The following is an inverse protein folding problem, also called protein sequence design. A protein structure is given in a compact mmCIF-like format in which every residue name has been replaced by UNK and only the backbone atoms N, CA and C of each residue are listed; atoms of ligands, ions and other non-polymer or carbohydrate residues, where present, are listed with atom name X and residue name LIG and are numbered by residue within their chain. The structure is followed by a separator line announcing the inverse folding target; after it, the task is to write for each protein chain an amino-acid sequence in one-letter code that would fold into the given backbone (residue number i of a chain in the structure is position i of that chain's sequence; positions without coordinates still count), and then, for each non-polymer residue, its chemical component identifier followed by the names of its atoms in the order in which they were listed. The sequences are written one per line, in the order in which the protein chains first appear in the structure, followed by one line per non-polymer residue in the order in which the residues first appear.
data_IF_823831432126
#
_entry.id   IF_823831432126
#
_cell.length_a   1.000
_cell.length_b   1.000
_cell.length_c   1.000
_cell.angle_alpha   90.00
_cell.angle_beta   90.00
_cell.angle_gamma   90.00
#
_symmetry.space_group_name_H-M   'P 1'
#
loop_
_entity.id
_entity.type
_entity.pdbx_description
1 polymer ?
#
# COMPACT_ATOMS: atom_id res chain seq x y z
N UNK A 1 -7.03 17.82 0.44
CA UNK A 1 -7.34 18.39 2.04
C UNK A 1 -8.66 19.64 2.03
N UNK A 2 -9.97 19.29 1.79
CA UNK A 2 -11.21 20.08 1.18
C UNK A 2 -11.66 20.59 2.45
N UNK A 3 -11.37 20.42 3.60
CA UNK A 3 -11.81 20.64 5.17
C UNK A 3 -11.32 22.08 5.46
N UNK A 4 -9.89 22.18 4.94
CA UNK A 4 -9.15 23.61 5.57
C UNK A 4 -9.61 24.64 4.57
N UNK A 5 -9.85 23.99 3.34
CA UNK A 5 -10.71 25.21 2.34
C UNK A 5 -11.73 25.56 2.58
N UNK A 6 -12.99 24.36 3.08
CA UNK A 6 -14.35 24.93 3.31
C UNK A 6 -14.72 25.52 5.00
N UNK A 7 -13.49 24.97 5.30
CA UNK A 7 -13.26 26.21 6.96
C UNK A 7 -12.64 27.18 6.98
N UNK A 8 -11.95 27.77 5.88
CA UNK A 8 -11.30 29.25 5.46
C UNK A 8 -12.58 29.97 4.63
N UNK A 9 -13.49 29.00 4.22
CA UNK A 9 -14.41 30.02 3.00
C UNK A 9 -15.79 29.65 3.38
N UNK A 10 -15.91 28.79 4.09
CA UNK A 10 -17.36 28.53 4.14
C UNK A 10 -17.92 29.07 5.99
N UNK A 11 -16.81 28.27 7.19
CA UNK A 11 -16.62 28.56 8.29
C UNK A 11 -16.93 26.98 8.84
N UNK A 12 -17.30 25.94 7.95
CA UNK A 12 -17.50 24.56 8.48
C UNK A 12 -16.42 23.50 8.01
N UNK A 13 -16.86 22.84 8.78
CA UNK A 13 -15.50 21.12 8.61
C UNK A 13 -16.62 20.35 7.63
N UNK A 14 -16.12 19.36 6.72
CA UNK A 14 -16.95 18.35 5.77
C UNK A 14 -17.67 16.98 6.56
N UNK A 15 -15.80 16.53 7.55
CA UNK A 15 -15.47 16.25 7.94
C UNK A 15 -16.73 16.14 9.57
N UNK A 16 -16.88 17.14 9.87
CA UNK A 16 -18.08 17.43 10.76
C UNK A 16 -19.54 17.96 10.62
N UNK A 17 -20.00 17.97 9.75
CA UNK A 17 -21.33 17.94 9.41
C UNK A 17 -22.23 16.67 9.91
N UNK A 18 -21.84 15.74 9.95
CA UNK A 18 -22.73 14.84 10.99
C UNK A 18 -21.89 13.74 11.49
N UNK A 19 -22.59 13.16 12.60
CA UNK A 19 -21.64 11.84 13.86
C UNK A 19 -21.15 11.22 12.52
N UNK A 20 -22.10 10.64 11.01
CA UNK A 20 -21.80 9.48 10.45
C UNK A 20 -21.08 9.89 9.25
N UNK A 21 -20.82 11.18 8.64
CA UNK A 21 -19.75 12.23 8.22
C UNK A 21 -18.74 11.77 8.90
N UNK A 22 -18.01 12.27 10.45
CA UNK A 22 -16.85 12.29 11.00
C UNK A 22 -16.36 10.63 11.46
N UNK A 23 -17.06 9.58 11.34
CA UNK A 23 -16.99 8.38 11.25
C UNK A 23 -16.62 7.43 10.45
N UNK A 24 -17.04 8.04 8.98
CA UNK A 24 -17.33 7.17 7.98
C UNK A 24 -15.84 7.97 7.34
N UNK A 25 -15.31 9.69 7.31
CA UNK A 25 -14.53 9.79 6.61
C UNK A 25 -13.09 9.55 7.58
N UNK A 26 -13.17 9.89 9.08
CA UNK A 26 -11.82 9.06 10.03
C UNK A 26 -11.54 7.52 9.72
N UNK A 27 -12.82 6.64 9.38
CA UNK A 27 -12.21 5.45 9.25
C UNK A 27 -11.42 5.40 7.74
N UNK A 28 -11.87 5.91 6.92
CA UNK A 28 -11.72 5.45 5.08
C UNK A 28 -10.19 6.12 5.38
N UNK A 29 -9.85 8.01 5.67
CA UNK A 29 -8.72 8.51 5.94
C UNK A 29 -7.95 7.19 6.66
N UNK A 30 -8.17 6.49 7.57
CA UNK A 30 -6.91 5.49 8.38
C UNK A 30 -6.79 4.26 7.45
N UNK A 31 -7.92 3.94 7.51
CA UNK A 31 -7.81 2.68 5.94
C UNK A 31 -6.73 2.39 4.59
N UNK A 32 -7.76 3.93 4.42
CA UNK A 32 -6.43 4.24 3.06
C UNK A 32 -5.13 4.66 3.32
N UNK A 33 -4.80 5.85 4.34
CA UNK A 33 -3.68 5.60 4.69
C UNK A 33 -2.64 4.84 4.92
N UNK A 34 -3.07 3.86 5.51
CA UNK A 34 -2.69 2.79 6.09
C UNK A 34 -1.85 1.34 5.05
N UNK A 35 -3.13 1.16 4.42
CA UNK A 35 -3.25 0.39 3.46
C UNK A 35 -2.10 0.89 2.00
N UNK A 36 -2.46 2.28 1.99
CA UNK A 36 -1.06 2.59 0.47
C UNK A 36 0.46 2.80 1.13
N UNK A 37 0.40 2.49 2.59
CA UNK A 37 1.68 2.52 3.01
C UNK A 37 2.39 0.77 3.16
N UNK A 38 1.23 0.20 3.32
CA UNK A 38 1.62 -1.70 3.41
C UNK A 38 1.98 -1.89 2.18
N UNK A 39 0.90 -1.34 0.64
CA UNK A 39 0.98 -1.56 -0.56
C UNK A 39 2.67 -1.54 -0.78
N UNK A 40 3.21 -0.42 -0.76
CA UNK A 40 4.36 0.19 -0.82
C UNK A 40 5.62 -0.76 -0.39
N UNK A 41 5.32 -1.38 1.19
CA UNK A 41 6.24 -2.25 1.29
C UNK A 41 5.87 -3.27 0.83
N UNK A 42 4.80 -4.06 0.56
CA UNK A 42 4.95 -5.06 -0.45
C UNK A 42 5.35 -4.78 -2.00
N UNK A 43 5.13 -4.03 -2.49
CA UNK A 43 6.03 -3.54 -3.20
C UNK A 43 7.66 -3.59 -3.70
N UNK A 44 7.93 -3.31 -2.86
CA UNK A 44 9.34 -3.70 -2.48
C UNK A 44 9.70 -5.03 -1.92
N UNK A 45 9.22 -5.97 -1.47
CA UNK A 45 8.90 -7.41 -0.55
C UNK A 45 9.12 -7.91 -2.13
N UNK A 46 7.71 -7.62 -3.11
CA UNK A 46 8.10 -8.37 -4.52
C UNK A 46 9.48 -8.36 -5.27
N UNK A 47 9.78 -7.24 -5.27
CA UNK A 47 11.31 -6.32 -6.20
C UNK A 47 12.23 -7.36 -5.26
N UNK A 48 12.32 -7.64 -4.09
CA UNK A 48 13.08 -8.30 -3.58
C UNK A 48 13.47 -9.47 -4.09
N UNK A 49 12.04 -10.11 -3.71
CA UNK A 49 11.86 -11.59 -4.01
C UNK A 49 12.12 -12.13 -5.64
N UNK A 50 12.18 -11.14 -6.27
CA UNK A 50 12.08 -10.84 -7.54
C UNK A 50 13.75 -11.21 -8.29
N UNK A 51 14.69 -10.41 -7.48
CA UNK A 51 15.68 -10.35 -7.62
C UNK A 51 16.40 -11.29 -6.80
N UNK A 52 16.33 -11.60 -5.51
CA UNK A 52 16.75 -12.90 -4.88
C UNK A 52 16.27 -14.47 -5.65
N UNK A 53 15.56 -14.41 -6.50
CA UNK A 53 15.46 -15.96 -7.03
C UNK A 53 16.03 -16.29 -8.49
N UNK A 54 17.07 -16.81 -8.77
CA UNK A 54 18.03 -17.38 -9.94
C UNK A 54 16.91 -18.63 -10.68
N UNK A 55 15.52 -18.62 -10.38
CA UNK A 55 15.32 -19.82 -10.82
C UNK A 55 13.36 -19.80 -11.57
N UNK A 56 13.41 -19.57 -12.97
CA UNK A 56 12.53 -18.94 -13.64
C UNK A 56 11.10 -19.43 -13.19
N UNK A 57 11.15 -20.92 -12.96
CA UNK A 57 9.61 -21.96 -12.66
C UNK A 57 9.23 -21.16 -10.91
N UNK A 58 9.15 -20.54 -10.52
CA UNK A 58 9.16 -20.69 -9.46
C UNK A 58 8.30 -18.57 -9.33
N UNK A 59 8.06 -18.06 -10.41
CA UNK A 59 7.52 -16.66 -10.56
C UNK A 59 6.15 -16.59 -10.45
N UNK A 60 5.43 -18.17 -11.36
CA UNK A 60 3.76 -17.97 -11.15
C UNK A 60 3.30 -18.31 -9.91
N UNK A 61 3.79 -19.15 -8.65
CA UNK A 61 3.74 -19.51 -7.65
C UNK A 61 3.86 -17.76 -6.33
N UNK A 62 5.27 -16.62 -6.68
CA UNK A 62 5.27 -16.06 -6.04
C UNK A 62 4.76 -14.95 -6.41
N UNK A 63 3.88 -14.19 -7.27
CA UNK A 63 2.86 -13.54 -7.83
C UNK A 63 1.16 -13.68 -6.96
N UNK A 64 1.20 -15.13 -6.96
CA UNK A 64 0.14 -15.30 -6.33
C UNK A 64 -0.07 -15.68 -4.83
N UNK A 65 1.16 -15.43 -4.36
CA UNK A 65 1.83 -15.47 -2.85
C UNK A 65 1.69 -14.05 -2.04
N UNK A 66 1.92 -13.44 -2.83
CA UNK A 66 2.43 -11.60 -2.84
C UNK A 66 1.03 -11.12 -3.06
N UNK A 67 0.44 -11.29 -3.59
CA UNK A 67 -1.28 -11.20 -3.97
C UNK A 67 -1.98 -11.71 -2.42
N UNK A 68 -1.99 -13.11 -2.33
CA UNK A 68 -2.73 -13.65 -0.81
C UNK A 68 -2.31 -12.55 0.18
N UNK A 69 -0.78 -12.14 0.33
CA UNK A 69 0.10 -11.24 1.88
C UNK A 69 -0.81 -10.10 1.41
N UNK A 70 -1.02 -9.46 0.58
CA UNK A 70 -1.75 -8.11 0.25
C UNK A 70 -2.88 -7.78 0.44
N UNK A 71 -4.12 -8.80 0.08
CA UNK A 71 -5.30 -9.26 0.35
C UNK A 71 -5.64 -9.40 2.04
N UNK A 72 -4.75 -10.06 2.37
CA UNK A 72 -4.77 -10.85 3.95
C UNK A 72 -4.34 -9.00 4.70
N UNK A 73 -3.27 -8.66 4.25
CA UNK A 73 -2.91 -7.25 5.12
C UNK A 73 -3.93 -5.92 4.83
N UNK A 74 -4.71 -6.22 4.06
CA UNK A 74 -5.73 -5.33 3.51
C UNK A 74 -6.76 -5.57 4.35
N UNK A 75 -7.37 -6.58 4.56
CA UNK A 75 -8.16 -7.36 6.11
C UNK A 75 -7.51 -7.02 6.94
N UNK A 76 -6.60 -7.17 7.53
CA UNK A 76 -5.87 -6.83 8.95
C UNK A 76 -6.22 -5.33 9.16
N UNK A 77 -5.79 -4.76 8.47
CA UNK A 77 -5.72 -3.01 8.41
C UNK A 77 -7.03 -2.40 8.63
N UNK A 78 -8.14 -3.05 7.64
CA UNK A 78 -9.43 -2.78 7.39
C UNK A 78 -10.07 -3.10 9.47
N UNK A 79 -9.81 -4.68 10.09
CA UNK A 79 -10.50 -4.66 11.03
C UNK A 79 -9.71 -4.26 12.21
N UNK A 80 -8.04 -3.72 12.07
CA UNK A 80 -7.77 -2.86 12.79
C UNK A 80 -8.46 -1.85 13.05
N UNK A 81 -8.77 -0.91 11.67
CA UNK A 81 -9.28 0.34 12.32
C UNK A 81 -11.15 0.21 12.45
N UNK A 82 -11.87 -0.78 12.44
CA UNK A 82 -12.67 -1.52 12.24
C UNK A 82 -14.00 -0.43 14.17
N UNK A 83 -12.47 -0.64 15.07
CA UNK A 83 -13.51 0.40 16.06
C UNK A 83 -13.38 2.17 15.50
N UNK A 84 -12.86 2.39 14.95
CA UNK A 84 -13.30 3.84 14.68
C UNK A 84 -14.75 4.01 13.92
N UNK A 85 -15.73 3.47 13.29
CA UNK A 85 -16.84 3.87 12.95
C UNK A 85 -17.75 3.75 14.14
N UNK A 86 -17.06 2.72 15.01
CA UNK A 86 -17.76 2.55 16.10
C UNK A 86 -17.76 3.76 17.46
N UNK A 87 -16.33 3.98 17.74
CA UNK A 87 -16.18 4.41 18.90
C UNK A 87 -15.84 6.30 18.28
N UNK A 88 -15.54 6.61 17.01
CA UNK A 88 -15.09 7.40 16.77
C UNK A 88 -15.73 8.60 16.82
N UNK A 89 -16.21 10.13 17.10
CA UNK A 89 -16.54 11.13 16.89
C UNK A 89 -17.95 10.99 18.06
N UNK A 90 -18.15 11.97 18.12
CA UNK A 90 -19.69 12.31 19.17
C UNK A 90 -20.28 13.63 19.20
N UNK A 91 -21.28 13.69 19.36
CA UNK A 91 -22.23 14.94 19.55
C UNK A 91 -22.26 15.67 20.60
N UNK A 92 -22.06 16.81 20.70
CA UNK A 92 -22.44 18.04 21.72
C UNK A 92 -23.05 18.68 21.99
N UNK A 93 -24.27 18.98 22.96
CA UNK A 93 -25.35 20.18 23.01
C UNK A 93 -24.24 21.13 23.95
N UNK A 94 -24.00 22.28 23.08
CA UNK A 94 -23.44 23.60 23.76
C UNK A 94 -24.52 24.91 23.09
N UNK A 95 -24.43 25.67 24.41
CA UNK A 95 -25.23 26.50 24.22
C UNK A 95 -26.70 26.56 22.87
N UNK A 96 -26.98 25.73 23.31
CA UNK A 96 -28.45 25.22 21.92
C UNK A 96 -27.70 24.69 20.46
N UNK A 97 -26.38 24.76 20.17
CA UNK A 97 -25.74 24.48 19.09
C UNK A 97 -25.20 23.05 19.23
N UNK A 98 -25.54 22.44 18.08
CA UNK A 98 -24.78 20.82 18.30
C UNK A 98 -23.75 20.61 17.47
N UNK A 99 -22.37 20.28 18.08
CA UNK A 99 -21.22 20.56 17.66
C UNK A 99 -21.04 19.03 17.57
N UNK A 100 -20.40 18.68 16.41
CA UNK A 100 -19.37 17.62 16.76
C UNK A 100 -18.02 17.35 16.81
N UNK A 101 -17.62 16.54 17.87
CA UNK A 101 -16.25 16.31 18.59
C UNK A 101 -15.64 15.27 17.88
N UNK A 102 -14.30 14.84 17.92
CA UNK A 102 -13.57 14.11 17.59
C UNK A 102 -13.19 13.40 19.10
N UNK A 103 -12.86 11.98 18.74
CA UNK A 103 -12.32 10.88 20.05
C UNK A 103 -13.74 10.12 20.16
N UNK A 104 -13.55 9.64 21.86
CA UNK A 104 -14.40 8.92 22.60
C UNK A 104 -14.69 9.36 24.00
N UNK A 105 -15.86 9.70 23.93
CA UNK A 105 -15.87 9.84 25.79
C UNK A 105 -15.69 8.50 26.37
N UNK A 106 -16.40 7.08 26.12
CA UNK A 106 -16.35 5.86 26.93
C UNK A 106 -14.85 5.34 26.75
N UNK A 107 -14.06 5.46 25.37
CA UNK A 107 -13.42 4.42 24.82
C UNK A 107 -11.74 5.52 25.38
N UNK A 108 -10.77 5.09 26.54
CA UNK A 108 -9.50 5.56 26.60
C UNK A 108 -8.71 5.39 25.39
N UNK A 109 -8.94 4.56 24.21
CA UNK A 109 -7.58 4.52 23.19
C UNK A 109 -8.09 6.01 22.37
N UNK A 110 -9.08 6.91 22.54
CA UNK A 110 -8.63 8.18 21.72
C UNK A 110 -7.67 9.24 22.40
N UNK A 111 -6.73 9.23 22.98
CA UNK A 111 -5.86 10.12 22.30
C UNK A 111 -4.72 9.36 21.73
N UNK A 112 -4.78 7.79 22.72
CA UNK A 112 -3.06 6.75 22.39
C UNK A 112 -3.23 6.12 21.01
N UNK A 113 -4.52 6.27 20.41
CA UNK A 113 -4.59 6.06 19.00
C UNK A 113 -3.68 6.55 18.18
N UNK A 114 -3.72 7.99 17.92
CA UNK A 114 -2.20 8.21 17.40
C UNK A 114 -1.32 7.75 17.38
N UNK A 115 -0.37 7.58 18.90
CA UNK A 115 0.50 6.71 18.36
C UNK A 115 0.76 5.28 17.41
N UNK A 116 -0.46 4.37 17.90
CA UNK A 116 -0.51 3.51 17.11
C UNK A 116 -0.48 3.50 15.81
N UNK A 117 -1.33 4.29 15.41
CA UNK A 117 -1.38 5.08 13.98
C UNK A 117 -0.14 5.43 12.81
N UNK A 118 0.42 6.21 14.26
CA UNK A 118 1.95 6.91 13.72
C UNK A 118 3.06 5.55 13.37
N UNK A 119 2.84 4.51 14.46
CA UNK A 119 3.32 3.17 14.18
C UNK A 119 3.07 2.02 13.09
N UNK A 120 1.56 2.18 12.81
CA UNK A 120 1.59 1.12 11.83
C UNK A 120 1.85 2.21 10.15
N UNK A 121 1.34 3.13 10.11
CA UNK A 121 0.61 3.67 9.19
C UNK A 121 2.04 4.50 8.52
N UNK A 122 3.48 4.90 9.47
CA UNK A 122 4.63 5.54 8.94
C UNK A 122 6.03 4.78 9.24
N UNK A 123 5.79 4.72 10.98
CA UNK A 123 7.14 4.14 11.29
C UNK A 123 7.29 2.52 11.20
N UNK A 124 6.58 1.61 10.98
CA UNK A 124 6.87 0.42 10.89
C UNK A 124 6.73 0.17 9.23
N UNK A 125 6.14 0.97 7.97
CA UNK A 125 6.48 0.66 6.80
C UNK A 125 7.49 1.16 6.44
N UNK A 126 7.84 2.44 7.16
CA UNK A 126 8.84 2.71 6.93
C UNK A 126 10.58 2.07 6.74
N UNK A 127 10.64 1.48 8.03
CA UNK A 127 11.61 0.52 8.73
C UNK A 127 11.46 -0.52 7.63
N UNK A 128 10.56 -1.15 7.22
CA UNK A 128 10.48 -2.32 6.01
C UNK A 128 10.97 -1.66 4.91
N UNK A 129 10.37 -0.61 4.34
CA UNK A 129 10.83 -0.06 3.23
C UNK A 129 12.09 0.34 3.31
N UNK A 130 12.84 0.76 4.04
CA UNK A 130 14.55 1.01 3.97
C UNK A 130 14.89 -0.48 3.99
N UNK A 131 14.70 -1.26 4.61
CA UNK A 131 15.22 -2.48 4.77
C UNK A 131 15.43 -3.14 3.37
N UNK A 132 13.95 -3.23 2.94
CA UNK A 132 14.19 -4.26 1.44
C UNK A 132 15.11 -3.24 0.38
N UNK A 133 14.71 -2.21 0.08
CA UNK A 133 15.70 -1.12 -0.56
C UNK A 133 17.54 -1.25 -0.73
N UNK A 134 17.27 -1.10 1.07
CA UNK A 134 18.80 -1.57 1.09
C UNK A 134 19.41 -2.94 0.58
N UNK A 135 18.50 -3.90 0.90
CA UNK A 135 18.99 -5.09 -0.07
C UNK A 135 18.84 -5.43 -1.58
N UNK A 136 17.90 -4.64 -1.74
CA UNK A 136 17.99 -4.28 -2.93
C UNK A 136 18.98 -4.01 -3.94
N UNK A 137 19.22 -2.58 -3.46
CA UNK A 137 21.08 -1.55 -3.75
C UNK A 137 22.23 -2.76 -3.52
N UNK A 138 22.33 -3.80 -2.74
CA UNK A 138 22.95 -4.10 -1.91
C UNK A 138 23.11 -5.58 -3.00
N UNK A 139 21.96 -6.50 -3.39
CA UNK A 139 22.34 -6.96 -4.21
C UNK A 139 22.45 -6.77 -5.99
N UNK A 140 22.02 -5.59 -6.62
CA UNK A 140 22.29 -4.65 -7.45
C UNK A 140 23.77 -4.35 -7.90
N UNK A 141 24.48 -4.07 -6.44
CA UNK A 141 26.02 -3.55 -6.45
C UNK A 141 26.47 -5.12 -6.50
N UNK A 142 26.02 -6.05 -6.34
CA UNK A 142 26.79 -7.06 -6.17
C UNK A 142 27.07 -7.95 -7.18
N UNK A 143 25.98 -7.73 -8.25
CA UNK A 143 25.58 -8.53 -9.12
C UNK A 143 26.68 -7.43 -10.42
N UNK A 144 26.36 -6.17 -9.46
CA UNK A 144 27.10 -5.26 -11.05
C UNK A 144 28.87 -5.68 -10.86
N UNK A 145 29.60 -5.93 -9.73
CA UNK A 145 31.02 -6.46 -9.61
C UNK A 145 30.95 -7.77 -10.10
N UNK A 146 30.09 -8.89 -10.43
CA UNK A 146 30.30 -10.17 -11.11
C UNK A 146 29.94 -10.53 -12.40
N UNK A 147 29.39 -9.26 -12.77
CA UNK A 147 28.72 -9.99 -14.56
C UNK A 147 29.03 -8.98 -15.48
N UNK A 148 29.51 -9.68 -17.00
CA UNK A 148 29.70 -8.64 -18.26
C UNK A 148 28.40 -8.76 -18.75
N UNK A 149 27.41 -9.24 -18.35
CA UNK A 149 26.03 -9.12 -19.24
C UNK A 149 25.23 -8.30 -18.53
N UNK A 150 25.27 -6.58 -19.61
CA UNK A 150 25.15 -5.51 -19.68
C UNK A 150 23.32 -5.45 -20.09
N UNK A 151 22.54 -6.44 -20.73
CA UNK A 151 21.58 -6.37 -20.93
C UNK A 151 20.20 -6.40 -20.37
N UNK A 152 20.63 -8.28 -19.50
CA UNK A 152 19.56 -7.93 -18.16
C UNK A 152 19.54 -6.75 -16.82
N UNK A 153 20.09 -6.23 -16.86
CA UNK A 153 20.66 -5.12 -16.21
C UNK A 153 19.77 -3.75 -16.43
N UNK A 154 19.92 -3.36 -17.60
CA UNK A 154 19.14 -2.59 -18.01
C UNK A 154 17.81 -2.33 -17.39
N UNK A 155 17.13 -3.52 -17.58
CA UNK A 155 15.40 -3.62 -17.22
C UNK A 155 15.34 -3.79 -15.86
N UNK A 156 16.01 -4.13 -14.84
CA UNK A 156 15.81 -4.01 -13.69
C UNK A 156 16.14 -3.01 -12.77
N UNK A 157 17.17 -2.41 -13.24
CA UNK A 157 17.34 -0.79 -12.87
C UNK A 157 16.43 -0.08 -13.21
N UNK A 158 15.36 -0.11 -14.10
CA UNK A 158 14.62 1.07 -14.73
C UNK A 158 13.49 1.04 -13.23
N UNK A 159 13.17 -0.15 -13.26
CA UNK A 159 11.55 -0.60 -12.09
C UNK A 159 11.47 -0.32 -10.78
N UNK A 160 13.36 -0.71 -10.07
CA UNK A 160 13.59 -0.11 -8.76
C UNK A 160 13.67 1.31 -8.35
N UNK A 161 14.28 2.06 -9.28
CA UNK A 161 14.35 3.41 -9.43
C UNK A 161 13.39 4.28 -8.55
N UNK A 162 11.94 4.12 -9.59
CA UNK A 162 11.05 4.70 -8.57
C UNK A 162 9.89 4.36 -7.36
N UNK A 163 11.02 3.09 -6.91
CA UNK A 163 10.21 2.66 -5.37
C UNK A 163 10.79 3.01 -4.76
N UNK A 164 12.07 3.24 -4.82
CA UNK A 164 13.02 3.78 -4.15
C UNK A 164 12.47 5.13 -3.99
N UNK A 165 12.43 5.86 -5.14
CA UNK A 165 11.79 7.45 -5.38
C UNK A 165 10.80 7.50 -4.09
N UNK A 166 9.79 6.85 -4.54
CA UNK A 166 8.74 6.86 -3.83
C UNK A 166 8.55 6.33 -1.96
N UNK A 167 9.23 5.52 -1.97
CA UNK A 167 9.88 5.34 -0.57
C UNK A 167 10.29 6.61 0.23
N UNK A 168 11.45 7.13 -0.46
CA UNK A 168 12.26 8.50 0.17
C UNK A 168 10.98 9.73 0.21
N UNK A 169 10.13 9.76 -0.59
CA UNK A 169 8.85 10.73 -0.89
C UNK A 169 8.01 10.52 0.30
N UNK A 170 7.64 9.35 0.72
CA UNK A 170 6.58 8.82 1.82
C UNK A 170 7.64 9.83 2.93
N UNK A 171 8.76 8.78 3.31
CA UNK A 171 9.38 9.34 4.67
C UNK A 171 8.92 11.00 4.83
N UNK A 172 9.74 11.65 3.54
CA UNK A 172 9.85 13.64 3.85
C UNK A 172 8.42 13.80 4.04
N UNK A 173 7.13 13.67 3.30
CA UNK A 173 6.19 14.29 3.28
C UNK A 173 5.23 13.50 4.49
N UNK A 174 5.18 12.59 4.61
CA UNK A 174 4.36 11.54 5.66
C UNK A 174 4.58 11.86 7.05
N UNK A 175 6.32 11.52 7.33
CA UNK A 175 6.53 11.09 8.51
C UNK A 175 6.45 12.68 9.48
N UNK A 176 6.78 13.43 9.03
CA UNK A 176 6.96 15.03 9.70
C UNK A 176 5.53 15.82 10.22
N UNK A 177 4.58 15.65 8.99
CA UNK A 177 2.92 15.86 9.89
C UNK A 177 2.42 14.54 11.02
N UNK A 178 2.91 13.54 10.46
CA UNK A 178 2.60 12.26 11.93
C UNK A 178 2.93 12.32 12.48
N UNK A 179 4.71 12.72 13.00
CA UNK A 179 4.43 12.93 14.21
C UNK A 179 4.19 13.55 14.83
N UNK A 180 4.07 15.32 14.13
CA UNK A 180 3.57 16.17 14.34
C UNK A 180 2.33 15.85 14.65
N UNK A 181 0.84 15.19 14.31
CA UNK A 181 -0.38 14.82 15.11
C UNK A 181 -0.01 13.66 16.41
N UNK A 182 0.64 12.99 16.53
CA UNK A 182 1.21 12.23 17.25
C UNK A 182 1.25 13.18 18.85
N UNK A 183 2.40 13.63 18.52
CA UNK A 183 2.87 14.54 20.06
C UNK A 183 2.16 15.96 20.27
N UNK A 184 2.00 16.86 18.93
CA UNK A 184 1.93 17.63 19.70
C UNK A 184 0.37 18.85 19.00
N UNK A 185 -0.03 17.74 18.40
CA UNK A 185 -1.41 18.36 17.90
C UNK A 185 -2.69 18.75 19.26
N UNK A 186 -2.56 18.58 20.21
CA UNK A 186 -3.34 19.31 21.18
C UNK A 186 -3.08 20.95 21.80
N UNK A 187 -1.64 20.74 21.79
CA UNK A 187 -0.70 21.79 22.22
C UNK A 187 -0.22 22.91 20.81
N UNK A 188 -0.65 22.00 19.30
CA UNK A 188 -0.68 23.16 18.42
C UNK A 188 -2.00 23.85 18.08
N UNK A 189 -2.78 23.19 18.98
CA UNK A 189 -4.15 23.83 18.30
C UNK A 189 -4.76 25.48 18.97
N UNK A 190 -3.93 26.07 19.78
CA UNK A 190 -4.13 27.30 20.73
C UNK A 190 -3.91 28.42 20.08
N UNK A 191 -2.49 28.50 18.83
CA UNK A 191 -2.50 29.24 18.77
C UNK A 191 -2.68 29.31 17.04
N UNK A 192 -2.99 30.43 16.25
CA UNK A 192 -3.03 31.19 14.67
C UNK A 192 -1.90 30.30 14.06
N UNK A 193 -0.68 30.65 14.15
CA UNK A 193 0.59 30.28 13.46
C UNK A 193 0.43 28.61 13.48
N UNK A 194 0.30 27.96 14.97
CA UNK A 194 0.42 26.39 14.40
C UNK A 194 -0.97 25.80 13.99
N UNK A 195 -1.93 26.59 14.14
CA UNK A 195 -3.00 25.51 12.91
C UNK A 195 -2.66 25.92 11.90
N UNK A 196 -1.76 26.86 11.12
CA UNK A 196 -1.16 27.34 9.96
C UNK A 196 -0.29 26.41 9.42
N UNK A 197 0.43 25.86 10.50
CA UNK A 197 1.82 24.50 10.31
C UNK A 197 1.08 23.24 10.18
N UNK A 198 -0.08 23.06 10.96
CA UNK A 198 -1.07 21.85 11.14
C UNK A 198 -1.36 21.79 9.55
N UNK A 199 -2.14 22.55 8.77
CA UNK A 199 -2.61 22.72 7.25
C UNK A 199 -1.79 22.76 6.48
N UNK A 200 -0.27 23.04 6.61
CA UNK A 200 0.46 22.98 5.79
C UNK A 200 1.07 21.61 5.76
N UNK A 201 1.07 20.85 7.03
CA UNK A 201 1.83 19.55 7.09
C UNK A 201 0.75 18.46 6.56
N UNK A 202 -0.55 19.04 6.68
CA UNK A 202 -1.70 18.25 5.96
C UNK A 202 -1.68 18.24 4.68
N UNK A 203 -1.39 19.24 3.96
CA UNK A 203 -1.40 19.61 2.71
C UNK A 203 0.02 19.16 1.87
N UNK A 204 0.96 19.23 2.74
CA UNK A 204 2.14 18.05 2.17
C UNK A 204 1.87 16.37 2.21
N UNK A 205 1.17 16.20 3.31
CA UNK A 205 0.97 14.60 3.36
C UNK A 205 0.02 14.38 2.10
N UNK A 206 -1.14 15.00 1.78
CA UNK A 206 -2.15 15.22 0.26
C UNK A 206 -1.44 14.80 -0.62
N UNK A 207 -0.26 15.98 -0.76
CA UNK A 207 0.10 16.27 -2.09
C UNK A 207 0.77 14.85 -2.67
N UNK A 208 1.62 14.56 -1.39
CA UNK A 208 2.08 13.56 -1.53
C UNK A 208 1.41 12.15 -2.07
N UNK A 209 0.21 11.90 -1.73
CA UNK A 209 -0.78 10.70 -1.83
C UNK A 209 -1.29 11.13 -3.26
N UNK A 210 -1.43 12.31 -3.83
CA UNK A 210 -2.05 12.73 -4.99
C UNK A 210 -0.94 12.07 -6.01
N UNK A 211 0.16 13.11 -5.47
CA UNK A 211 1.60 12.96 -6.72
C UNK A 211 1.67 11.16 -6.85
N UNK A 212 1.64 10.55 -5.79
CA UNK A 212 1.88 8.96 -6.12
C UNK A 212 1.58 8.09 -7.19
N UNK A 213 0.17 8.13 -7.51
CA UNK A 213 -0.19 7.95 -8.45
C UNK A 213 0.12 8.20 -9.89
N UNK A 214 1.02 9.85 -9.91
CA UNK A 214 1.30 10.21 -11.25
C UNK A 214 2.76 9.71 -11.21
N UNK A 215 3.33 9.61 -10.31
CA UNK A 215 4.49 8.89 -9.81
C UNK A 215 5.02 7.96 -11.11
N UNK A 216 4.11 6.65 -10.36
CA UNK A 216 4.04 5.56 -10.58
C UNK A 216 3.32 5.04 -12.29
N UNK A 217 2.58 6.47 -12.30
CA UNK A 217 1.93 6.51 -14.04
C UNK A 217 3.14 6.70 -15.25
N UNK A 218 3.88 7.64 -14.27
CA UNK A 218 5.10 8.14 -14.89
C UNK A 218 6.19 7.12 -15.65
N UNK A 219 6.55 6.69 -14.18
CA UNK A 219 8.00 5.84 -14.01
C UNK A 219 7.99 4.56 -14.47
N UNK A 220 6.50 3.92 -14.23
CA UNK A 220 6.42 2.42 -14.30
C UNK A 220 5.31 1.63 -15.49
N UNK A 221 6.30 1.68 -16.45
CA UNK A 221 6.14 1.19 -17.85
C UNK A 221 4.44 0.29 -17.64
N UNK A 222 5.23 -1.08 -17.07
CA UNK A 222 4.20 -2.50 -16.28
C UNK A 222 2.71 -1.88 -16.20
N UNK A 223 3.24 -0.66 -14.89
CA UNK A 223 1.65 -0.42 -14.59
C UNK A 223 0.64 0.84 -15.26
N UNK A 224 1.60 1.34 -16.10
CA UNK A 224 0.52 1.88 -17.47
C UNK A 224 -0.03 0.55 -18.23
N UNK A 225 0.72 -0.18 -18.62
CA UNK A 225 -0.08 -1.64 -19.04
C UNK A 225 -1.53 -2.00 -18.76
N UNK A 226 -1.17 -2.12 -17.17
CA UNK A 226 -1.96 -2.89 -16.32
C UNK A 226 -3.21 -1.69 -16.55
N UNK A 227 -3.31 -0.80 -15.85
CA UNK A 227 -3.96 0.59 -15.62
C UNK A 227 -4.52 0.76 -17.13
N UNK A 228 -4.15 0.26 -18.53
CA UNK A 228 -5.04 0.88 -19.67
C UNK A 228 -5.24 -0.49 -19.96
N UNK A 229 -4.80 -1.52 -19.87
CA UNK A 229 -5.86 -3.14 -19.92
C UNK A 229 -7.08 -3.16 -19.03
N UNK A 230 -6.69 -2.45 -17.72
CA UNK A 230 -8.02 -2.47 -16.87
C UNK A 230 -9.48 -1.42 -17.45
N UNK A 231 -8.81 0.23 -18.19
CA UNK A 231 -9.37 0.72 -18.18
C UNK A 231 -10.39 0.48 -20.17
N UNK A 232 -9.86 -0.44 -20.66
CA UNK A 232 -9.64 -0.49 -21.87
C UNK A 232 -11.13 -1.91 -22.28
N UNK A 233 -11.06 -2.34 -20.94
CA UNK A 233 -11.77 -4.11 -20.82
C UNK A 233 -11.69 -5.24 -22.02
N UNK A 234 -10.10 -5.15 -22.17
CA UNK A 234 -10.45 -6.18 -23.12
C UNK A 234 -10.51 -7.77 -22.10
N UNK A 235 -11.86 -7.84 -21.90
CA UNK A 235 -12.16 -9.00 -21.16
C UNK A 235 -11.73 -10.21 -22.05
N UNK A 236 -10.72 -10.53 -21.02
CA UNK A 236 -9.73 -11.29 -21.31
C UNK A 236 -10.27 -12.75 -22.47
N UNK A 237 -10.22 -12.92 -23.50
CA UNK A 237 -11.00 -13.55 -24.31
C UNK A 237 -10.71 -15.01 -23.47
N UNK A 238 -11.65 -15.58 -22.97
CA UNK A 238 -11.79 -16.55 -22.32
C UNK A 238 -11.43 -18.19 -23.08
N UNK A 239 -10.67 -18.16 -24.06
CA UNK A 239 -9.97 -18.81 -24.48
C UNK A 239 -8.52 -19.00 -24.31
N UNK A 240 -8.35 -18.07 -23.33
CA UNK A 240 -6.43 -18.37 -22.71
C UNK A 240 -6.46 -19.06 -21.62
N UNK A 241 -7.48 -19.23 -20.57
CA UNK A 241 -8.19 -19.97 -20.02
C UNK A 241 -8.25 -21.85 -20.53
N UNK A 242 -9.09 -21.54 -21.27
CA UNK A 242 -9.32 -22.85 -21.97
C UNK A 242 -7.56 -23.37 -22.60
N UNK A 243 -6.79 -22.71 -23.05
CA UNK A 243 -5.58 -23.00 -23.58
C UNK A 243 -4.43 -23.11 -22.15
N UNK A 244 -4.85 -22.46 -20.90
CA UNK A 244 -3.76 -22.95 -19.59
C UNK A 244 -4.47 -24.30 -19.68
N UNK A 245 -5.92 -24.64 -19.45
CA UNK A 245 -6.75 -26.17 -19.28
C UNK A 245 -6.12 -27.09 -19.78
N UNK A 246 -6.32 -26.33 -21.10
CA UNK A 246 -5.59 -28.07 -22.42
C UNK A 246 -4.11 -28.43 -21.85
N UNK A 247 -3.43 -27.54 -22.03
CA UNK A 247 -1.97 -27.53 -21.75
C UNK A 247 -1.60 -28.55 -20.89
N UNK A 248 -2.28 -27.85 -19.52
CA UNK A 248 -2.42 -28.83 -18.10
C UNK A 248 -3.19 -30.56 -18.27
N UNK A 249 -4.12 -30.20 -18.95
CA UNK A 249 -4.39 -31.56 -19.30
C UNK A 249 -3.44 -32.85 -19.64
N UNK A 250 -3.16 -32.00 -21.45
CA UNK A 250 -2.20 -32.63 -22.32
C UNK A 250 -1.41 -33.16 -21.66
N UNK A 251 -0.40 -32.76 -20.59
CA UNK A 251 0.73 -32.98 -19.53
C UNK A 251 0.65 -34.27 -19.04
N UNK A 252 -0.85 -33.80 -18.49
CA UNK A 252 -1.51 -35.51 -17.05
C UNK A 252 -1.11 -36.57 -18.17
N UNK A 253 -2.12 -36.51 -19.58
CA UNK A 253 -1.91 -37.63 -20.59
C UNK A 253 -1.22 -38.01 -21.31
N UNK A 254 -0.05 -37.48 -21.61
CA UNK A 254 1.39 -37.95 -21.57
C UNK A 254 2.33 -38.20 -20.47
N UNK A 255 2.36 -38.18 -19.15
CA UNK A 255 2.60 -38.85 -17.96
C UNK A 255 2.39 -40.10 -17.75
N UNK A 256 1.03 -40.37 -18.11
CA UNK A 256 0.47 -41.67 -17.77
C UNK A 256 1.03 -42.61 -18.93
N UNK A 257 1.33 -42.24 -20.08
CA UNK A 257 1.58 -43.19 -21.49
C UNK A 257 2.99 -44.05 -21.23
N UNK A 258 4.13 -42.75 -20.29
CA UNK A 258 5.24 -42.95 -20.25
C UNK A 258 5.67 -44.67 -18.64
N UNK A 259 4.22 -44.78 -18.11
CA UNK A 259 4.85 -45.99 -17.32
C UNK A 259 4.41 -47.22 -17.45
N UNK A 260 4.22 -47.35 -18.50
CA UNK A 260 3.70 -49.11 -19.06
C UNK A 260 5.04 -49.41 -19.77
N UNK A 261 6.29 -49.56 -19.04
CA UNK A 261 6.97 -50.73 -19.19
C UNK A 261 6.37 -51.89 -19.25
N UNK A 262 6.91 -52.58 -20.75
CA UNK A 262 6.49 -53.68 -20.93
C UNK A 262 7.57 -55.29 -19.62
N UNK A 263 7.24 -55.53 -19.50
CA UNK A 263 7.24 -56.77 -18.65
C UNK A 263 7.65 -57.70 -19.32
N UNK A 264 9.10 -57.60 -20.07
CA UNK A 264 9.57 -58.54 -20.99
C UNK A 264 10.51 -59.98 -19.80
N UNK A 265 9.09 -60.70 -20.19
CA UNK A 265 9.78 -62.03 -19.33
C UNK A 265 11.09 -63.00 -19.82
N UNK A 266 11.91 -62.95 -18.90
CA UNK A 266 13.15 -63.51 -19.35
C UNK A 266 13.09 -65.00 -18.56
N UNK A 267 13.10 -66.14 -19.73
CA UNK A 267 13.18 -67.28 -19.22
C UNK A 267 14.69 -67.54 -19.32
N UNK A 268 14.80 -68.26 -17.81
CA UNK A 268 15.48 -69.67 -17.86
C UNK A 268 15.40 -70.63 -16.59
#
# INVERSE_FOLDING_TARGET
NLDHFFRLKFGFEVDRLTVLSCKLSTYINHFLNQSSAWLRVWMCVDRFCALNHIRQRRINNQHRRVVFFIIFTLIIVALVNLHLPIFACYSLSYNNETKIAGGSLYFRLYPSWSYINLALYNIIPFILMLTFNMLIIRHLILIKKTSSLQQSRIRHTSISMPILLSAFLFCIMTTPPAVIFAFYHKQLQSDIFQNLLLSLLDSIKYTYHSLSFFLYFITLIEFRKEFFRLLHCRFINRNRLSQIINVVTNRRATQYKTTSIPITTITK
#
